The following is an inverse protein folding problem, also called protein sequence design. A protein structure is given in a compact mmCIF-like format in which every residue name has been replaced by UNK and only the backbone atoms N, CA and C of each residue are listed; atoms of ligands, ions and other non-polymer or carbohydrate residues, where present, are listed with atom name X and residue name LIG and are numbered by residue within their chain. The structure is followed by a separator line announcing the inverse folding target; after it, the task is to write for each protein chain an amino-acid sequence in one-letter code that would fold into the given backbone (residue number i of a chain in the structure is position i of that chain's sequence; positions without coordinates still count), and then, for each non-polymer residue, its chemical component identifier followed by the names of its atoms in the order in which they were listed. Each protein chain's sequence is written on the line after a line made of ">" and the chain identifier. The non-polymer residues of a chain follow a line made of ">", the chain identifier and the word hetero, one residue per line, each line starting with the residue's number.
data_IF_953667880563
#
_entry.id   IF_953667880563
#
_cell.length_a   1.000
_cell.length_b   1.000
_cell.length_c   1.000
_cell.angle_alpha   90.00
_cell.angle_beta   90.00
_cell.angle_gamma   90.00
#
_symmetry.space_group_name_H-M   'P 1'
#
loop_
_entity.id
_entity.type
_entity.pdbx_description
1 polymer ?
#
# COMPACT_ATOMS: atom_id res chain seq x y z
N UNK A 1 -1.00 9.60 -10.06
CA UNK A 1 0.28 9.79 -9.59
C UNK A 1 0.48 8.79 -7.87
N UNK A 2 1.84 8.68 -7.59
CA UNK A 2 1.83 7.91 -6.21
C UNK A 2 1.32 8.98 -5.06
N UNK A 3 0.67 8.95 -4.06
CA UNK A 3 0.72 9.28 -2.67
C UNK A 3 0.99 7.91 -1.74
N UNK A 4 1.79 8.43 -1.07
CA UNK A 4 2.56 7.81 0.43
C UNK A 4 1.31 7.41 1.54
N UNK A 5 0.93 8.93 1.61
CA UNK A 5 0.04 9.14 2.72
C UNK A 5 -1.81 7.84 2.36
N UNK A 6 -1.80 7.96 1.21
CA UNK A 6 -2.97 7.21 0.80
C UNK A 6 -2.78 5.55 0.57
N UNK A 7 -1.63 5.28 0.04
CA UNK A 7 -0.97 4.02 0.31
C UNK A 7 -0.78 3.80 1.77
N UNK A 8 -0.18 4.40 2.91
CA UNK A 8 -0.16 3.72 4.17
C UNK A 8 -1.36 3.88 4.66
N UNK A 9 -2.03 4.54 4.96
CA UNK A 9 -3.52 4.54 5.31
C UNK A 9 -4.56 3.38 4.95
N UNK A 10 -4.57 3.23 3.46
CA UNK A 10 -5.51 2.35 3.03
C UNK A 10 -4.92 0.79 2.90
N UNK A 11 -3.55 0.67 3.14
CA UNK A 11 -2.61 -0.23 3.63
C UNK A 11 -3.19 -1.41 4.73
N UNK A 12 -3.26 0.22 6.06
CA UNK A 12 -3.38 -0.64 7.44
C UNK A 12 -5.00 -0.87 7.87
N UNK A 13 -5.95 -0.14 6.48
CA UNK A 13 -7.52 -0.54 6.68
C UNK A 13 -7.66 -2.16 6.03
N UNK A 14 -7.26 -2.47 4.97
CA UNK A 14 -7.28 -3.60 4.10
C UNK A 14 -6.50 -4.95 4.48
N UNK A 15 -5.02 -4.69 5.40
CA UNK A 15 -4.12 -5.51 5.65
C UNK A 15 -4.01 -5.70 7.24
N UNK A 16 -3.83 -7.02 7.44
CA UNK A 16 -3.01 -7.64 8.92
C UNK A 16 -2.20 -6.92 9.42
N UNK A 17 -1.74 -6.49 10.62
CA UNK A 17 -0.82 -5.77 11.67
C UNK A 17 0.43 -6.04 11.24
N UNK A 18 0.60 -7.54 11.10
CA UNK A 18 1.77 -8.54 10.80
C UNK A 18 2.09 -7.93 9.18
N UNK A 19 1.84 -6.74 8.47
CA UNK A 19 2.08 -6.64 6.83
C UNK A 19 2.43 -5.17 7.18
N UNK A 20 2.10 -4.19 7.93
CA UNK A 20 1.78 -2.67 8.44
C UNK A 20 3.53 -2.49 7.88
N UNK A 21 4.46 -3.06 8.97
CA UNK A 21 5.67 -2.79 8.41
C UNK A 21 6.58 -2.94 7.42
N UNK A 22 6.42 -4.33 6.72
CA UNK A 22 6.66 -4.90 5.39
C UNK A 22 5.75 -3.35 4.13
N UNK A 23 5.00 -3.14 4.44
CA UNK A 23 3.85 -2.01 3.75
C UNK A 23 4.16 -0.97 3.66
N UNK A 24 4.94 -0.13 4.95
CA UNK A 24 5.41 1.18 5.24
C UNK A 24 6.74 1.15 4.05
N UNK A 25 7.62 0.02 4.74
CA UNK A 25 8.82 0.10 3.85
C UNK A 25 8.71 -0.28 2.38
N UNK A 26 7.86 -1.02 2.14
CA UNK A 26 7.29 -0.75 0.68
C UNK A 26 7.22 0.14 -0.02
N UNK A 27 6.14 1.26 0.99
CA UNK A 27 6.00 3.16 0.76
C UNK A 27 6.92 3.72 0.11
N UNK A 28 8.27 3.37 1.00
CA UNK A 28 9.30 4.59 1.03
C UNK A 28 10.22 3.93 -0.28
N UNK A 29 9.90 2.38 -0.88
CA UNK A 29 10.78 2.55 -2.32
C UNK A 29 9.84 2.58 -3.64
N UNK A 30 8.83 2.68 -3.20
CA UNK A 30 7.83 3.09 -4.89
C UNK A 30 8.01 4.82 -5.19
N UNK A 31 8.65 4.39 -6.72
CA UNK A 31 9.48 5.69 -6.89
C UNK A 31 8.45 6.95 -6.90
N UNK A 32 8.22 8.15 -7.04
CA UNK A 32 7.28 8.96 -7.54
C UNK A 32 6.46 9.07 -8.63
N UNK A 33 6.93 8.64 -9.83
CA UNK A 33 6.12 8.36 -10.75
C UNK A 33 4.77 6.92 -10.46
N UNK A 34 5.08 6.39 -9.22
CA UNK A 34 3.83 5.13 -8.83
C UNK A 34 4.48 3.79 -9.90
N UNK A 35 5.65 3.94 -10.30
CA UNK A 35 6.17 2.58 -11.56
C UNK A 35 7.01 1.69 -10.66
N UNK A 36 6.89 0.55 -10.01
CA UNK A 36 7.42 -0.13 -9.39
C UNK A 36 7.83 -1.00 -10.47
N UNK A 37 9.24 -1.25 -11.17
CA UNK A 37 9.78 -2.02 -12.04
C UNK A 37 11.16 -2.83 -11.18
N UNK A 38 10.62 -4.02 -9.91
CA UNK A 38 11.45 -4.60 -9.34
C UNK A 38 10.81 -6.03 -9.14
N UNK A 39 11.68 -7.16 -8.89
CA UNK A 39 11.44 -8.70 -9.24
C UNK A 39 11.31 -8.59 -7.67
N UNK A 40 10.43 -9.70 -7.50
CA UNK A 40 9.49 -10.43 -5.81
C UNK A 40 10.91 -10.83 -5.38
N UNK A 41 12.25 -11.26 -5.54
CA UNK A 41 13.86 -11.34 -5.08
C UNK A 41 14.22 -9.84 -4.90
N UNK A 42 14.46 -8.97 -5.41
CA UNK A 42 14.86 -7.72 -5.38
C UNK A 42 14.29 -6.66 -4.39
N UNK A 43 13.09 -6.98 -3.93
CA UNK A 43 12.08 -6.21 -3.01
C UNK A 43 12.01 -7.08 -1.85
N UNK A 44 12.28 -8.90 -1.90
CA UNK A 44 12.31 -9.48 -0.48
C UNK A 44 13.88 -8.84 0.20
N UNK A 45 14.89 -8.62 -0.79
CA UNK A 45 16.30 -7.94 -0.38
C UNK A 45 15.89 -7.10 0.07
N UNK A 46 15.45 -5.74 -0.47
CA UNK A 46 15.23 -4.45 0.24
C UNK A 46 14.26 -4.36 1.07
N UNK A 47 13.35 -4.92 1.31
CA UNK A 47 12.22 -5.21 2.64
C UNK A 47 12.75 -5.93 3.50
N UNK A 48 13.79 -6.98 3.39
CA UNK A 48 14.12 -7.94 4.69
C UNK A 48 13.23 -8.69 4.86
N UNK A 49 13.18 -9.53 3.70
CA UNK A 49 11.73 -10.16 3.67
C UNK A 49 11.69 -11.35 3.07
N UNK A 50 10.86 -12.10 2.72
CA UNK A 50 10.66 -13.92 2.26
C UNK A 50 10.05 -13.51 1.15
N UNK A 51 10.28 -13.71 -0.15
CA UNK A 51 9.52 -13.85 -1.36
C UNK A 51 8.32 -14.19 -1.37
N UNK A 52 7.98 -15.03 -0.94
CA UNK A 52 6.82 -15.59 -0.34
C UNK A 52 5.57 -14.29 0.15
N UNK A 53 6.59 -13.82 1.13
CA UNK A 53 5.68 -12.67 1.97
C UNK A 53 5.50 -11.37 0.93
N UNK A 54 6.54 -11.10 -0.02
CA UNK A 54 6.28 -10.59 -1.07
C UNK A 54 5.53 -10.57 -2.27
N UNK A 55 5.51 -11.53 -2.91
CA UNK A 55 4.26 -11.94 -3.69
C UNK A 55 3.22 -12.21 -2.81
N UNK A 56 3.02 -12.46 -1.70
CA UNK A 56 1.67 -12.60 -0.99
C UNK A 56 1.19 -11.07 -1.10
N UNK A 57 1.98 -9.93 -0.79
CA UNK A 57 1.59 -8.82 -0.22
C UNK A 57 1.19 -7.78 -1.65
N UNK A 58 2.14 -8.23 -2.40
CA UNK A 58 1.77 -7.52 -4.36
C UNK A 58 0.35 -7.76 -4.37
N UNK A 59 0.12 -9.40 -4.56
CA UNK A 59 -0.82 -9.67 -4.73
C UNK A 59 -2.60 -9.75 -4.06
N UNK A 60 -2.12 -8.88 -2.99
CA UNK A 60 -3.34 -8.39 -2.10
C UNK A 60 -3.86 -7.09 -2.54
N UNK A 61 -2.57 -6.22 -2.75
CA UNK A 61 -2.77 -5.01 -3.17
C UNK A 61 -3.16 -5.06 -4.65
N UNK A 62 -3.77 -6.03 -5.52
CA UNK A 62 -4.22 -5.99 -6.81
C UNK A 62 -5.83 -6.41 -6.41
N UNK A 63 -5.90 -7.21 -5.39
CA UNK A 63 -7.46 -7.73 -5.37
C UNK A 63 -8.64 -6.80 -4.44
N UNK A 64 -7.61 -5.66 -3.69
CA UNK A 64 -8.30 -4.70 -3.08
C UNK A 64 -9.56 -4.60 -3.42
N UNK A 65 -10.90 -4.37 -2.93
CA UNK A 65 -12.10 -3.23 -3.62
C UNK A 65 -11.74 -2.26 -4.15
N UNK A 66 -11.07 -1.25 -3.70
CA UNK A 66 -10.04 -0.07 -4.40
C UNK A 66 -8.82 -1.07 -4.46
N UNK A 67 -7.96 -1.41 -5.74
CA UNK A 67 -6.92 -2.10 -5.94
C UNK A 67 -5.73 -0.77 -5.89
N UNK A 68 -4.76 -0.98 -4.72
CA UNK A 68 -3.69 -0.38 -4.08
C UNK A 68 -2.77 -0.29 -5.44
N UNK A 69 -2.40 -1.26 -6.12
CA UNK A 69 -1.59 -1.98 -7.17
C UNK A 69 -2.09 -2.34 -8.45
N UNK A 70 -1.71 -2.37 -9.79
CA UNK A 70 -2.31 -3.15 -11.19
C UNK A 70 -1.26 -3.49 -11.92
N UNK A 71 -0.78 -5.02 -11.43
CA UNK A 71 0.02 -5.02 -12.12
C UNK A 71 -0.03 -5.56 -13.51
N UNK A 72 1.11 -4.81 -14.30
CA UNK A 72 1.21 -4.60 -16.05
C UNK A 72 2.38 -5.59 -16.28
N UNK A 73 2.26 -6.53 -17.17
CA UNK A 73 3.31 -7.05 -17.45
C UNK A 73 4.35 -7.68 -16.04
N UNK A 74 5.21 -6.50 -15.92
CA UNK A 74 6.77 -6.93 -15.01
C UNK A 74 6.67 -5.99 -13.86
N UNK A 75 5.55 -4.68 -14.00
CA UNK A 75 5.88 -3.81 -13.08
C UNK A 75 4.47 -3.39 -12.25
N UNK A 76 4.69 -2.82 -11.68
CA UNK A 76 3.15 -2.83 -10.58
C UNK A 76 3.47 -0.95 -10.65
N UNK A 77 2.17 -0.82 -10.78
CA UNK A 77 1.45 0.68 -10.92
C UNK A 77 0.63 1.34 -10.08
N UNK A 78 1.03 1.80 -9.06
CA UNK A 78 0.37 2.73 -7.68
C UNK A 78 0.52 4.13 -8.33
N UNK A 79 -1.12 3.96 -9.02
CA UNK A 79 -1.61 5.25 -9.77
C UNK A 79 -3.13 5.38 -9.15
N UNK A 80 -3.53 6.57 -8.28
CA UNK A 80 -4.37 6.52 -7.92
C UNK A 80 -5.23 7.29 -8.02
N UNK A 81 -6.56 7.64 -7.87
CA UNK A 81 -7.64 8.53 -8.41
C UNK A 81 -7.72 9.66 -7.51
N UNK A 82 -7.20 11.31 -7.62
CA UNK A 82 -7.46 12.25 -6.76
C UNK A 82 -8.64 11.95 -6.26
N UNK A 83 -9.60 11.90 -6.64
CA UNK A 83 -11.27 11.47 -5.62
C UNK A 83 -11.27 10.71 -4.54
N UNK A 84 -10.49 9.54 -4.77
CA UNK A 84 -9.95 8.07 -3.34
C UNK A 84 -9.19 9.47 -2.63
N UNK A 85 -7.64 9.53 -3.14
CA UNK A 85 -6.93 10.10 -2.05
C UNK A 85 -7.89 11.09 -1.33
N UNK A 86 -8.50 12.24 -1.84
CA UNK A 86 -9.55 13.01 -0.79
C UNK A 86 -10.34 12.16 0.25
N UNK A 87 -11.26 11.20 -0.73
CA UNK A 87 -12.03 10.62 0.15
C UNK A 87 -10.90 9.88 1.62
N UNK A 88 -10.18 9.34 1.15
CA UNK A 88 -9.20 8.62 2.37
C UNK A 88 -8.85 9.76 3.07
N UNK A 89 -8.03 10.93 3.10
CA UNK A 89 -8.16 12.09 3.69
C UNK A 89 -8.95 12.37 4.74
N UNK A 90 -10.20 12.69 3.54
CA UNK A 90 -11.52 12.96 4.69
C UNK A 90 -11.67 11.84 5.90
N UNK A 91 -12.03 10.78 5.08
CA UNK A 91 -11.62 9.48 6.27
C UNK A 91 -10.75 9.63 7.42
N UNK A 92 -9.54 9.88 7.10
CA UNK A 92 -8.72 10.03 8.48
C UNK A 92 -8.88 11.06 9.29
N UNK A 93 -9.07 12.03 8.89
CA UNK A 93 -9.60 13.24 9.45
C UNK A 93 -10.39 13.08 10.34
N UNK A 94 -11.38 12.48 9.63
CA UNK A 94 -12.55 12.21 10.84
C UNK A 94 -12.78 11.14 11.66
N UNK A 95 -11.61 9.86 11.48
CA UNK A 95 -11.33 8.91 12.43
C UNK A 95 -10.83 10.04 13.64
N UNK A 96 -9.37 10.68 13.14
CA UNK A 96 -8.72 11.15 14.69
C UNK A 96 -9.30 12.46 15.14
N UNK A 97 -10.74 12.72 14.56
CA UNK A 97 -11.71 13.96 15.37
C UNK A 97 -12.78 12.42 16.67
N UNK A 98 -12.60 11.46 16.03
CA UNK A 98 -13.53 10.98 16.92
C UNK A 98 -12.34 9.91 17.89
N UNK A 99 -10.95 9.96 18.20
CA UNK A 99 -9.63 9.59 18.89
C UNK A 99 -9.36 8.26 17.97
N UNK A 100 -9.73 8.12 17.03
CA UNK A 100 -9.82 6.54 16.50
C UNK A 100 -8.45 6.68 15.67
N UNK A 101 -7.57 5.21 15.66
CA UNK A 101 -6.72 5.18 14.16
C UNK A 101 -7.11 3.72 13.61
N UNK A 102 -6.49 3.82 12.04
CA UNK A 102 -6.72 2.55 11.75
C UNK A 102 -6.59 1.44 11.55
N UNK A 103 -5.57 1.49 12.78
CA UNK A 103 -5.57 0.16 13.64
C UNK A 103 -6.34 -0.44 14.63
N UNK A 104 -7.30 0.60 14.58
CA UNK A 104 -8.61 0.05 15.94
C UNK A 104 -9.89 -0.81 15.07
N UNK A 105 -9.53 -0.99 13.82
CA UNK A 105 -11.04 -1.61 12.85
C UNK A 105 -9.89 -3.25 12.54
N UNK A 106 -9.38 -3.59 13.42
CA UNK A 106 -8.82 -5.12 12.80
C UNK A 106 -9.77 -6.19 13.70
#
# INVERSE_FOLDING_TARGET
>A
MYNKDFFNFMSRIHFHKEFHETLEKLSEIIPEKGILDATENELAQQLNTSKDRVRYILNELTKTSTPLAVKKENRYVFDYDPKEIAKAAHARAAMSNMGLSPDDFE
#
